data_IF_211838622621
#
_entry.id   IF_211838622621
#
_cell.length_a   1.000
_cell.length_b   1.000
_cell.length_c   1.000
_cell.angle_alpha   90.00
_cell.angle_beta   90.00
_cell.angle_gamma   90.00
#
_symmetry.space_group_name_H-M   'P 1'
#
loop_
_entity.id
_entity.type
_entity.pdbx_description
1 polymer ?
#
# COMPACT_ATOMS: atom_id res chain seq x y z
N UNK A 1 5.38 -0.78 8.22
CA UNK A 1 5.71 -0.61 10.07
C UNK A 1 4.54 -1.62 10.26
N UNK A 2 2.90 -1.80 8.78
CA UNK A 2 1.79 -2.37 9.22
C UNK A 2 1.40 -3.48 8.08
N UNK A 3 2.31 -3.71 6.88
CA UNK A 3 1.93 -4.23 6.18
C UNK A 3 2.05 -5.91 6.60
N UNK A 4 0.92 -6.91 5.71
CA UNK A 4 1.79 -7.70 5.56
C UNK A 4 2.75 -8.53 5.51
N UNK A 5 3.46 -9.26 6.05
CA UNK A 5 5.07 -10.23 5.73
C UNK A 5 5.15 -10.67 4.68
N UNK A 6 3.70 -11.17 3.68
CA UNK A 6 4.10 -11.57 2.11
C UNK A 6 4.96 -10.10 1.69
N UNK A 7 4.95 -9.05 1.81
CA UNK A 7 5.79 -7.96 0.90
C UNK A 7 7.41 -8.55 1.51
N UNK A 8 7.81 -8.64 2.76
CA UNK A 8 9.40 -9.26 2.49
C UNK A 8 9.67 -10.62 2.19
N UNK A 9 8.86 -11.76 2.12
CA UNK A 9 9.10 -12.88 1.52
C UNK A 9 8.94 -12.75 -0.53
N UNK A 10 8.32 -11.66 -0.55
CA UNK A 10 8.03 -11.63 -2.43
C UNK A 10 9.46 -11.25 -2.51
N UNK A 11 10.04 -10.04 -1.96
CA UNK A 11 11.05 -8.89 -1.74
C UNK A 11 12.37 -10.16 -2.18
N UNK A 12 12.43 -11.16 -1.02
CA UNK A 12 13.14 -12.14 -1.02
C UNK A 12 12.97 -13.20 -1.73
N UNK A 13 12.21 -13.48 -2.16
CA UNK A 13 12.11 -14.53 -3.64
C UNK A 13 12.37 -14.42 -4.73
N UNK A 14 12.04 -12.93 -5.05
CA UNK A 14 12.09 -12.34 -6.55
C UNK A 14 13.85 -11.55 -6.85
N UNK A 15 14.54 -12.21 -5.68
CA UNK A 15 15.96 -11.25 -5.53
C UNK A 15 16.13 -9.87 -5.78
N UNK A 16 14.64 -9.36 -4.93
CA UNK A 16 14.85 -7.58 -4.90
C UNK A 16 15.78 -7.86 -3.49
N UNK A 17 15.79 -8.46 -2.43
CA UNK A 17 15.94 -8.29 -1.54
C UNK A 17 15.67 -7.41 -0.64
N UNK A 18 15.69 -8.00 1.05
CA UNK A 18 15.27 -7.38 1.99
C UNK A 18 14.94 -6.07 2.52
N UNK A 19 16.34 -5.90 2.23
CA UNK A 19 16.83 -4.56 2.50
C UNK A 19 16.51 -3.48 1.93
N UNK A 20 16.11 -4.05 0.84
CA UNK A 20 15.84 -2.55 -0.68
C UNK A 20 14.05 -2.55 -0.47
N UNK A 21 13.33 -3.25 0.80
CA UNK A 21 12.21 -3.11 1.02
C UNK A 21 12.29 -1.86 2.18
N UNK A 22 11.76 -0.90 1.75
CA UNK A 22 11.32 0.30 2.55
C UNK A 22 10.17 0.10 3.57
N UNK A 23 10.24 0.19 5.09
CA UNK A 23 8.74 0.40 6.02
C UNK A 23 8.76 1.67 5.68
N UNK A 24 7.30 2.34 5.42
CA UNK A 24 7.29 3.47 5.19
C UNK A 24 6.30 4.34 6.65
N UNK A 25 6.72 4.87 7.65
CA UNK A 25 5.86 5.50 8.99
C UNK A 25 4.32 5.57 8.59
N UNK A 26 3.76 4.89 9.97
CA UNK A 26 2.30 5.63 9.68
C UNK A 26 1.86 6.62 10.86
N UNK A 27 0.74 6.58 10.45
CA UNK A 27 -0.05 7.74 11.43
C UNK A 27 -0.92 6.96 12.21
N UNK A 28 -1.53 7.82 13.57
CA UNK A 28 -1.74 7.16 15.07
C UNK A 28 -2.83 6.38 14.42
N UNK A 29 -3.09 6.40 13.29
CA UNK A 29 -4.73 5.24 13.21
C UNK A 29 -3.92 3.80 12.39
N UNK A 30 -2.63 3.79 12.24
CA UNK A 30 -1.98 2.79 11.18
C UNK A 30 -2.09 2.69 10.07
N UNK A 31 -2.29 3.93 9.18
CA UNK A 31 -2.25 4.29 7.93
C UNK A 31 -1.02 4.61 7.45
N UNK A 32 -0.63 4.09 6.15
CA UNK A 32 0.88 4.69 5.66
C UNK A 32 0.47 6.60 5.28
N UNK A 33 1.74 7.01 5.91
CA UNK A 33 1.84 8.66 5.55
C UNK A 33 2.22 8.56 3.61
N UNK A 34 1.53 9.38 3.45
CA UNK A 34 2.17 9.70 1.79
C UNK A 34 3.14 11.05 1.95
N UNK A 35 3.48 11.82 2.69
CA UNK A 35 4.39 12.60 2.63
C UNK A 35 6.02 11.84 3.15
N UNK A 36 5.81 10.67 3.99
CA UNK A 36 6.91 9.90 3.91
C UNK A 36 7.16 9.00 3.24
N UNK A 37 6.68 8.70 2.42
CA UNK A 37 6.68 7.78 1.55
C UNK A 37 7.22 8.76 0.54
N UNK A 38 6.83 10.00 0.08
CA UNK A 38 7.60 11.08 -0.87
C UNK A 38 9.18 11.37 -0.33
N UNK A 39 8.99 11.57 1.19
CA UNK A 39 10.57 11.33 1.80
C UNK A 39 11.25 10.14 1.60
N UNK A 40 10.86 9.29 1.33
CA UNK A 40 11.66 7.70 1.24
C UNK A 40 12.20 7.53 0.09
N UNK A 41 11.28 7.86 -1.13
CA UNK A 41 11.45 7.66 -2.60
C UNK A 41 12.54 8.87 -2.81
N UNK A 42 12.32 10.25 -2.41
CA UNK A 42 13.62 11.23 -2.51
C UNK A 42 15.09 11.04 -1.95
N UNK A 43 14.69 10.15 -0.90
CA UNK A 43 15.97 9.35 0.10
C UNK A 43 17.16 8.26 -1.00
N UNK A 44 16.03 7.15 -1.46
CA UNK A 44 16.00 6.41 -2.63
C UNK A 44 16.98 6.59 -3.81
N UNK A 45 16.12 7.84 -4.20
CA UNK A 45 16.71 8.50 -5.27
C UNK A 45 18.00 9.40 -5.70
N UNK A 46 18.20 9.80 -4.21
CA UNK A 46 19.02 10.57 -3.68
C UNK A 46 20.54 9.49 -3.94
N UNK A 47 20.04 8.43 -3.22
CA UNK A 47 21.09 7.29 -2.78
C UNK A 47 21.41 6.33 -4.69
N UNK A 48 20.77 6.87 -5.30
CA UNK A 48 21.03 5.94 -6.75
C UNK A 48 20.59 4.93 -6.45
N UNK A 49 19.34 4.80 -5.66
CA UNK A 49 18.78 3.70 -5.82
C UNK A 49 17.54 3.87 -7.10
N UNK A 50 16.59 2.75 -7.41
CA UNK A 50 15.57 2.51 -8.31
C UNK A 50 14.25 2.16 -8.01
N UNK A 51 13.46 3.29 -6.96
CA UNK A 51 12.07 2.90 -6.42
C UNK A 51 10.70 2.59 -7.55
N UNK A 52 10.33 1.71 -7.83
CA UNK A 52 9.61 1.23 -8.62
C UNK A 52 7.66 0.88 -8.77
N UNK A 53 7.94 0.23 -7.16
CA UNK A 53 6.81 0.08 -6.63
C UNK A 53 6.26 0.13 -4.80
N UNK A 54 5.04 1.01 -4.82
CA UNK A 54 4.24 0.85 -3.82
C UNK A 54 3.45 -0.21 -3.46
N UNK A 55 3.34 -0.69 -1.84
CA UNK A 55 2.57 -1.73 -1.32
C UNK A 55 1.64 -1.25 -0.69
N UNK A 56 0.72 -0.77 -0.81
CA UNK A 56 -0.49 -0.40 0.17
C UNK A 56 -1.29 -1.23 0.52
N UNK A 57 -1.81 -0.80 1.75
CA UNK A 57 -2.70 -1.67 2.54
C UNK A 57 -4.64 -1.31 2.69
N UNK A 58 -5.16 -2.16 2.05
CA UNK A 58 -6.85 -1.89 2.46
C UNK A 58 -7.10 -2.98 3.35
N UNK A 59 -7.04 -2.82 4.42
CA UNK A 59 -7.46 -3.38 5.97
C UNK A 59 -5.92 -4.25 6.62
N UNK A 60 -5.02 -3.85 7.37
CA UNK A 60 -3.94 -3.99 7.78
C UNK A 60 -4.28 -5.38 9.06
N UNK A 61 -3.38 -6.35 8.74
CA UNK A 61 -3.72 -7.63 9.67
C UNK A 61 -4.16 -7.64 11.08
N UNK A 62 -3.39 -6.50 11.76
CA UNK A 62 -3.85 -6.65 13.14
C UNK A 62 -4.73 -4.94 13.81
N UNK A 63 -4.62 -3.95 12.94
CA UNK A 63 -5.04 -2.72 13.43
C UNK A 63 -6.71 -2.48 12.51
N UNK A 64 -6.34 -3.65 10.95
CA UNK A 64 -7.59 -3.46 10.03
C UNK A 64 -7.72 -2.02 9.35
N UNK A 65 -6.34 -1.18 9.64
CA UNK A 65 -6.14 0.15 9.33
C UNK A 65 -6.34 0.12 7.38
N UNK A 66 -6.83 0.92 6.91
CA UNK A 66 -6.90 1.60 5.21
C UNK A 66 -6.25 2.53 5.24
N UNK A 67 -5.17 2.31 4.43
CA UNK A 67 -4.00 3.12 4.03
C UNK A 67 -5.15 4.23 3.09
N UNK A 68 -4.47 5.94 3.16
CA UNK A 68 -5.30 6.39 2.28
C UNK A 68 -4.80 6.65 0.78
N UNK A 69 -5.66 6.01 -0.38
CA UNK A 69 -5.04 5.55 -1.42
C UNK A 69 -4.96 6.77 -2.31
N UNK A 70 -5.80 7.92 -2.16
CA UNK A 70 -5.51 9.26 -3.21
C UNK A 70 -4.34 10.18 -2.80
N UNK A 71 -3.76 10.04 -1.88
CA UNK A 71 -2.06 10.63 -1.62
C UNK A 71 -1.51 9.59 -1.98
N UNK A 72 -1.57 8.26 -1.39
CA UNK A 72 0.00 7.48 -2.36
C UNK A 72 -0.30 7.29 -3.88
N UNK A 73 -1.93 7.21 -4.19
CA UNK A 73 -2.03 7.67 -6.10
C UNK A 73 -1.27 8.85 -6.01
N UNK A 74 -1.32 10.03 -5.73
CA UNK A 74 -0.67 11.28 -6.43
C UNK A 74 0.60 10.99 -5.74
N UNK A 75 1.24 10.54 -4.67
CA UNK A 75 2.98 10.51 -4.59
C UNK A 75 3.59 9.62 -6.17
N UNK A 76 2.64 8.20 -6.27
CA UNK A 76 3.08 7.20 -7.05
C UNK A 76 3.07 7.94 -8.50
N UNK A 77 2.29 8.60 -8.81
CA UNK A 77 2.23 9.21 -10.32
C UNK A 77 3.48 10.46 -11.19
N UNK A 78 3.64 11.36 -9.47
CA UNK A 78 4.50 12.33 -9.61
C UNK A 78 6.19 11.48 -9.83
N UNK A 79 6.22 10.51 -9.77
CA UNK A 79 7.35 9.59 -9.84
C UNK A 79 7.87 8.12 -10.44
N UNK A 80 6.25 8.26 -11.41
CA UNK A 80 5.95 7.25 -12.27
C UNK A 80 5.84 5.70 -11.76
N UNK A 81 5.51 5.28 -10.58
CA UNK A 81 5.65 4.62 -9.39
C UNK A 81 4.42 3.48 -9.59
N UNK A 82 4.36 1.99 -9.59
CA UNK A 82 3.87 1.20 -9.41
C UNK A 82 3.09 1.34 -8.03
N UNK A 83 1.61 1.28 -8.45
CA UNK A 83 0.56 1.28 -6.78
C UNK A 83 -0.26 -0.07 -6.94
N UNK A 84 0.43 -0.83 -5.70
CA UNK A 84 -0.39 -2.38 -5.41
C UNK A 84 -1.06 -2.06 -4.03
N UNK A 85 -2.69 -2.17 -3.88
CA UNK A 85 -3.04 -2.46 -3.30
C UNK A 85 -3.47 -4.07 -2.68
N UNK A 86 -2.96 -4.12 -1.19
CA UNK A 86 -3.21 -5.32 -0.70
C UNK A 86 -4.53 -5.43 0.14
N UNK A 87 -5.94 -5.45 -0.02
CA UNK A 87 -6.97 -5.82 -0.06
C UNK A 87 -7.04 -7.44 0.38
N UNK A 88 -6.28 -8.25 0.61
CA UNK A 88 -6.55 -9.20 0.96
C UNK A 88 -7.74 -9.57 2.56
N UNK A 89 -8.14 -8.78 3.15
CA UNK A 89 -8.75 -9.04 4.29
C UNK A 89 -9.79 -7.77 3.62
N UNK A 90 -9.22 -6.59 4.00
CA UNK A 90 -10.27 -4.90 3.70
C UNK A 90 -10.84 -5.07 2.13
N UNK A 91 -10.40 -5.90 1.24
CA UNK A 91 -11.23 -6.12 -0.14
C UNK A 91 -12.50 -6.38 -0.14
N UNK A 92 -13.12 -7.23 1.13
CA UNK A 92 -14.78 -7.35 0.93
C UNK A 92 -15.63 -6.11 1.56
N UNK A 93 -14.97 -5.00 1.51
CA UNK A 93 -15.66 -3.39 1.40
C UNK A 93 -15.82 -3.21 0.17
N UNK A 94 -15.19 -3.55 -0.77
CA UNK A 94 -16.13 -3.04 -2.62
C UNK A 94 -17.30 -3.86 -3.02
N UNK A 95 -17.74 -4.72 -2.30
CA UNK A 95 -18.69 -5.38 -1.43
C UNK A 95 -19.99 -4.44 -1.11
N UNK A 96 -19.58 -3.47 0.01
CA UNK A 96 -20.13 -3.09 0.18
C UNK A 96 -21.19 -1.77 -0.33
N UNK A 97 -21.80 -1.05 0.85
CA UNK A 97 -22.64 0.28 0.18
C UNK A 97 -21.74 1.39 -0.71
N UNK A 98 -22.15 2.26 -1.09
CA UNK A 98 -21.22 3.71 -1.56
C UNK A 98 -20.67 3.79 -0.63
N UNK A 99 -21.47 4.28 0.56
CA UNK A 99 -20.44 4.88 1.09
C UNK A 99 -19.35 4.21 2.38
N UNK A 100 -19.58 2.91 2.32
CA UNK A 100 -18.78 1.84 2.81
C UNK A 100 -17.76 2.08 1.74
N UNK A 101 -17.47 2.10 0.83
CA UNK A 101 -16.85 2.00 -0.13
C UNK A 101 -15.90 3.35 -0.42
N UNK A 102 -16.49 4.60 -0.28
CA UNK A 102 -16.30 6.26 -0.27
C UNK A 102 -14.95 6.10 0.65
N UNK A 103 -15.58 5.39 2.36
CA UNK A 103 -15.00 5.46 3.25
C UNK A 103 -13.22 4.88 3.45
N UNK A 104 -13.93 3.82 2.90
CA UNK A 104 -12.33 3.18 3.37
C UNK A 104 -11.58 2.51 1.98
N UNK A 105 -11.96 2.69 0.55
CA UNK A 105 -11.30 2.65 -0.58
C UNK A 105 -11.43 3.45 -1.61
N UNK A 106 -11.74 4.75 -1.61
CA UNK A 106 -11.37 6.18 -1.98
C UNK A 106 -10.34 6.48 -2.52
N UNK A 107 -10.43 6.12 -3.96
CA UNK A 107 -9.12 6.22 -5.33
C UNK A 107 -9.11 4.61 -5.45
N UNK A 108 -9.44 3.88 -4.92
CA UNK A 108 -9.33 2.11 -5.21
C UNK A 108 -9.32 1.88 -6.87
N UNK A 109 -10.13 2.91 -7.67
CA UNK A 109 -10.19 2.48 -9.11
C UNK A 109 -8.84 3.56 -10.16
N UNK A 110 -8.07 3.67 -9.28
CA UNK A 110 -6.55 4.03 -9.91
C UNK A 110 -5.46 3.56 -9.18
N UNK A 111 -5.69 2.55 -9.07
CA UNK A 111 -4.61 1.58 -8.42
C UNK A 111 -4.15 0.86 -9.82
N UNK A 112 -2.89 0.51 -9.64
CA UNK A 112 -2.33 -0.93 -10.77
C UNK A 112 -2.66 -1.99 -10.78
N UNK A 113 -2.84 -2.44 -9.22
CA UNK A 113 -3.01 -3.41 -9.28
C UNK A 113 -3.85 -4.00 -7.59
N UNK A 114 -4.94 -4.89 -7.44
CA UNK A 114 -5.41 -5.37 -6.18
C UNK A 114 -5.95 -6.67 -6.25
N UNK A 115 -5.18 -6.78 -4.50
CA UNK A 115 -5.29 -8.51 -4.10
C UNK A 115 -6.62 -8.43 -3.24
N UNK A 116 -7.17 -9.45 -3.54
CA UNK A 116 -8.01 -9.37 -2.32
C UNK A 116 -8.48 -11.64 -2.45
N UNK A 117 -9.13 -11.68 -1.20
CA UNK A 117 -9.22 -13.19 -0.43
C UNK A 117 -10.44 -12.85 -0.07
N UNK A 118 -11.57 -14.00 -0.63
CA UNK A 118 -12.95 -13.91 -0.79
C UNK A 118 -12.98 -14.37 0.46
N UNK A 119 -12.40 -16.00 0.62
CA UNK A 119 -11.91 -16.36 2.03
C UNK A 119 -12.16 -16.14 3.21
N UNK A 120 -12.02 -14.74 3.54
CA UNK A 120 -11.55 -13.99 4.76
C UNK A 120 -13.02 -13.83 5.34
N UNK A 121 -13.86 -12.67 4.62
CA UNK A 121 -14.75 -12.09 4.85
C UNK A 121 -15.99 -11.75 4.25
N UNK A 122 -16.38 -12.74 3.01
CA UNK A 122 -17.25 -13.00 2.48
C UNK A 122 -18.46 -13.84 3.23
#
# INVERSE_FOLDING_TARGET
AAAHYSYAKAAHLLGIGEDNMKEIPIDDRGRMKPEELERQIQVDLAAGLQPFFVGATAGTTVWGSFDELVGLRAVCDKYGLWLHVDGAWGGAALLGSPATRDRLLRGVEKVDSFCWNPHKMV
#
